data_IF_867519435554
#
_entry.id   IF_867519435554
#
_cell.length_a   1.000
_cell.length_b   1.000
_cell.length_c   1.000
_cell.angle_alpha   90.00
_cell.angle_beta   90.00
_cell.angle_gamma   90.00
#
_symmetry.space_group_name_H-M   'P 1'
#
loop_
_entity.id
_entity.type
_entity.pdbx_description
1 polymer ?
#
# COMPACT_ATOMS: atom_id res chain seq x y z
N UNK A 1 37.15 8.60 10.26
CA UNK A 1 36.55 9.67 8.97
C UNK A 1 35.93 8.13 7.51
N UNK A 2 36.57 7.10 7.04
CA UNK A 2 36.64 6.40 6.14
C UNK A 2 35.56 5.45 6.58
N UNK A 3 35.23 5.23 7.64
CA UNK A 3 34.05 4.43 8.10
C UNK A 3 32.75 4.96 8.16
N UNK A 4 32.76 6.46 8.38
CA UNK A 4 31.25 7.36 8.20
C UNK A 4 30.79 6.82 7.00
N UNK A 5 31.44 6.99 5.80
CA UNK A 5 31.09 7.15 4.74
C UNK A 5 29.66 5.69 4.55
N UNK A 6 30.64 4.51 4.39
CA UNK A 6 29.73 2.98 4.28
C UNK A 6 28.50 3.38 5.15
N UNK A 7 28.43 3.37 6.66
CA UNK A 7 27.59 3.49 7.51
C UNK A 7 26.08 4.76 6.38
N UNK A 8 26.80 5.71 5.83
CA UNK A 8 25.87 6.64 6.16
C UNK A 8 25.23 5.97 4.69
N UNK A 9 26.12 5.71 3.33
CA UNK A 9 25.21 5.40 2.32
C UNK A 9 24.17 4.23 2.86
N UNK A 10 24.12 3.01 3.45
CA UNK A 10 23.46 2.10 4.25
C UNK A 10 22.35 2.98 4.50
N UNK A 11 22.28 4.05 5.39
CA UNK A 11 21.63 4.83 5.77
C UNK A 11 20.61 5.45 4.86
N UNK A 12 21.37 5.88 3.30
CA UNK A 12 20.45 6.59 2.75
C UNK A 12 19.78 5.28 1.53
N UNK A 13 20.12 4.53 1.70
CA UNK A 13 19.74 3.31 0.82
C UNK A 13 18.76 2.92 1.24
N UNK A 14 18.85 2.92 2.95
CA UNK A 14 17.28 2.23 3.65
C UNK A 14 16.29 3.79 3.61
N UNK A 15 16.48 4.39 3.88
CA UNK A 15 15.43 5.57 3.75
C UNK A 15 14.80 5.58 2.23
N UNK A 16 15.58 5.51 1.30
CA UNK A 16 15.38 5.39 -0.62
C UNK A 16 14.43 4.24 -0.49
N UNK A 17 14.57 2.91 -0.24
CA UNK A 17 13.94 1.91 0.00
C UNK A 17 12.79 2.42 1.13
N UNK A 18 12.62 2.58 1.93
CA UNK A 18 11.58 2.80 2.91
C UNK A 18 10.28 3.83 2.19
N UNK A 19 11.14 4.96 1.85
CA UNK A 19 9.84 6.19 0.71
C UNK A 19 9.47 5.06 -0.71
N UNK A 20 10.45 4.27 -1.36
CA UNK A 20 9.73 3.42 -2.44
C UNK A 20 8.76 2.69 -1.86
N UNK A 21 8.66 2.31 -0.66
CA UNK A 21 7.78 1.38 -0.51
C UNK A 21 6.71 1.92 -0.14
N UNK A 22 6.52 3.13 0.40
CA UNK A 22 5.62 3.64 0.68
C UNK A 22 4.98 4.65 -0.49
N UNK A 23 5.12 4.91 -1.57
CA UNK A 23 4.95 5.25 -2.68
C UNK A 23 4.07 3.96 -3.25
N UNK A 24 4.77 2.79 -3.72
CA UNK A 24 4.23 1.64 -4.04
C UNK A 24 3.32 1.30 -3.54
N UNK A 25 3.37 1.51 -1.90
CA UNK A 25 1.91 0.91 -1.37
C UNK A 25 0.93 1.93 -1.47
N UNK A 26 0.93 3.37 -1.81
CA UNK A 26 -0.08 4.41 -1.60
C UNK A 26 -0.13 3.73 -2.96
N UNK A 27 0.36 4.15 -4.38
CA UNK A 27 0.24 4.01 -5.66
C UNK A 27 -0.59 2.70 -5.72
N UNK A 28 -0.41 1.68 -5.21
CA UNK A 28 -1.69 0.38 -4.87
C UNK A 28 -2.45 0.39 -4.50
N UNK A 29 -3.11 1.44 -3.67
CA UNK A 29 -4.07 1.45 -2.69
C UNK A 29 -5.03 2.33 -3.17
N UNK A 30 -4.66 3.30 -4.03
CA UNK A 30 -6.01 4.63 -4.70
C UNK A 30 -5.75 3.73 -6.26
N UNK A 31 -5.42 2.87 -6.59
CA UNK A 31 -5.81 1.80 -7.71
C UNK A 31 -6.92 1.25 -7.65
N UNK A 32 -6.50 0.47 -6.45
CA UNK A 32 -7.67 -0.56 -6.14
C UNK A 32 -9.43 0.46 -5.74
N UNK A 33 -9.09 1.26 -4.76
CA UNK A 33 -10.06 2.18 -4.32
C UNK A 33 -10.97 2.37 -6.01
N UNK A 34 -10.19 3.27 -7.11
CA UNK A 34 -11.16 3.65 -8.17
C UNK A 34 -11.06 2.32 -8.56
N UNK A 35 -10.64 1.10 -8.83
CA UNK A 35 -11.39 0.33 -9.61
C UNK A 35 -12.30 -0.36 -8.65
N UNK A 36 -12.63 -0.34 -7.49
CA UNK A 36 -13.58 -0.72 -6.65
C UNK A 36 -15.17 0.33 -7.10
N UNK A 37 -14.57 1.56 -7.14
CA UNK A 37 -15.57 2.88 -7.79
C UNK A 37 -16.27 2.15 -9.26
N UNK A 38 -15.30 1.82 -9.74
CA UNK A 38 -15.69 1.37 -11.24
C UNK A 38 -16.45 0.75 -11.35
N UNK A 39 -15.83 -0.51 -10.83
CA UNK A 39 -16.98 -1.66 -9.64
C UNK A 39 -18.30 -1.68 -9.56
N UNK A 40 -18.90 -0.83 -8.95
CA UNK A 40 -19.84 -0.40 -8.15
C UNK A 40 -20.23 0.16 -8.81
N UNK A 41 -19.84 1.29 -10.18
CA UNK A 41 -20.58 2.40 -10.66
C UNK A 41 -21.02 1.18 -11.96
N UNK A 42 -20.46 -0.31 -12.09
CA UNK A 42 -20.91 -0.63 -13.04
C UNK A 42 -21.73 -1.82 -12.66
N UNK A 43 -21.65 -1.97 -11.59
CA UNK A 43 -22.81 -2.95 -11.11
C UNK A 43 -21.87 -4.80 -10.86
N UNK A 44 -20.69 -4.68 -11.30
CA UNK A 44 -19.52 -5.72 -11.14
C UNK A 44 -19.39 -6.52 -9.78
N UNK A 45 -20.15 -6.95 -9.07
CA UNK A 45 -19.96 -7.75 -8.18
C UNK A 45 -18.74 -8.42 -7.83
N UNK A 46 -18.28 -9.12 -8.82
CA UNK A 46 -17.17 -10.27 -8.75
C UNK A 46 -16.31 -9.22 -8.69
N UNK A 47 -15.96 -8.07 -9.64
CA UNK A 47 -14.71 -6.97 -9.29
C UNK A 47 -14.70 -6.50 -8.43
N UNK A 48 -15.46 -6.16 -8.11
CA UNK A 48 -15.73 -5.47 -6.50
C UNK A 48 -15.15 -6.41 -5.56
N UNK A 49 -15.79 -7.44 -5.59
CA UNK A 49 -15.70 -8.47 -4.06
C UNK A 49 -13.94 -8.75 -4.39
N UNK A 50 -13.56 -9.26 -5.34
CA UNK A 50 -11.79 -9.68 -5.42
C UNK A 50 -10.97 -8.10 -5.09
N UNK A 51 -11.28 -7.10 -5.53
CA UNK A 51 -10.41 -5.66 -5.40
C UNK A 51 -10.51 -5.58 -3.70
N UNK A 52 -12.11 -5.67 -3.26
CA UNK A 52 -11.97 -5.49 -1.90
C UNK A 52 -11.53 -6.37 -1.23
N UNK A 53 -11.31 -7.91 -1.12
CA UNK A 53 -10.44 -8.24 -0.65
C UNK A 53 -8.53 -8.23 -0.84
N UNK A 54 -8.48 -7.71 -2.49
CA UNK A 54 -6.94 -7.29 -2.36
C UNK A 54 -7.27 -6.00 -0.99
N UNK A 55 -7.55 -5.38 -1.43
CA UNK A 55 -7.68 -4.23 -0.09
C UNK A 55 -7.68 -4.41 1.46
N UNK A 56 -8.45 -5.72 1.72
CA UNK A 56 -7.98 -5.89 3.01
C UNK A 56 -6.48 -6.49 3.34
N UNK A 57 -6.54 -7.29 2.25
CA UNK A 57 -5.05 -8.07 2.40
C UNK A 57 -4.14 -6.79 2.79
N UNK A 58 -3.94 -5.29 2.26
CA UNK A 58 -3.14 -4.38 2.11
C UNK A 58 -3.15 -3.11 3.15
N UNK A 59 -4.57 -3.24 3.27
CA UNK A 59 -4.83 -2.66 4.82
C UNK A 59 -5.93 -3.29 5.37
N UNK A 60 -5.51 -3.76 6.60
CA UNK A 60 -6.39 -4.79 6.75
C UNK A 60 -7.52 -3.93 7.98
N UNK A 61 -8.54 -4.31 7.83
CA UNK A 61 -9.33 -2.93 8.70
C UNK A 61 -9.02 -2.37 10.46
N UNK A 62 -9.24 -1.71 10.56
CA UNK A 62 -8.62 -1.47 12.31
C UNK A 62 -9.56 -2.45 13.03
N UNK A 63 -9.37 -3.22 14.21
CA UNK A 63 -9.53 -3.99 15.01
C UNK A 63 -10.71 -3.13 15.57
N UNK A 64 -12.40 -3.76 14.58
CA UNK A 64 -13.57 -2.87 15.10
C UNK A 64 -13.55 -3.33 16.37
N UNK A 65 -13.73 -2.27 17.28
CA UNK A 65 -13.71 -1.85 18.64
C UNK A 65 -14.87 -2.89 18.98
N UNK A 66 -14.72 -4.12 19.64
CA UNK A 66 -16.17 -4.90 20.07
C UNK A 66 -16.33 -3.70 21.23
N UNK A 67 -17.59 -2.90 20.50
CA UNK A 67 -18.37 -2.53 21.24
C UNK A 67 -19.51 -3.36 21.93
#
# INVERSE_FOLDING_TARGET
MDKMKPTYEAMLRLAAEMVLDEAVRTFRIERIYRGIDAALAAGDEETFRSLAAELRAIQPPAPTEQL
#
